data_IF_771532751932
#
_entry.id   IF_771532751932
#
_cell.length_a   1.000
_cell.length_b   1.000
_cell.length_c   1.000
_cell.angle_alpha   90.00
_cell.angle_beta   90.00
_cell.angle_gamma   90.00
#
_symmetry.space_group_name_H-M   'P 1'
#
loop_
_entity.id
_entity.type
_entity.pdbx_description
1 polymer ?
#
# COMPACT_ATOMS: atom_id res chain seq x y z
N UNK A 1 -3.66 9.35 -17.47
CA UNK A 1 -2.36 9.13 -17.76
C UNK A 1 -1.38 9.47 -18.11
N UNK A 2 -1.69 10.12 -19.97
CA UNK A 2 -0.79 11.06 -20.53
C UNK A 2 -0.54 11.91 -19.86
N UNK A 3 -1.58 13.16 -19.14
CA UNK A 3 -1.65 14.34 -17.83
C UNK A 3 -0.31 14.04 -17.02
N UNK A 4 -0.12 13.34 -16.38
CA UNK A 4 0.20 13.07 -15.31
C UNK A 4 1.96 12.46 -15.89
N UNK A 5 2.13 11.57 -16.37
CA UNK A 5 3.61 11.11 -17.55
C UNK A 5 4.10 12.73 -18.15
N UNK A 6 3.35 13.45 -18.24
CA UNK A 6 3.73 15.13 -18.59
C UNK A 6 3.60 16.17 -17.96
N UNK A 7 3.56 15.61 -16.49
CA UNK A 7 3.88 16.38 -15.67
C UNK A 7 5.47 16.79 -15.24
N UNK A 8 6.08 15.91 -15.58
CA UNK A 8 7.91 15.83 -15.26
C UNK A 8 8.22 17.08 -16.34
N UNK A 9 7.95 17.02 -17.70
CA UNK A 9 8.52 17.65 -18.67
C UNK A 9 7.59 18.77 -18.55
N UNK A 10 6.41 19.24 -18.34
CA UNK A 10 5.92 20.64 -18.41
C UNK A 10 6.29 21.43 -17.08
N UNK A 11 6.85 20.62 -15.59
CA UNK A 11 7.50 21.23 -14.66
C UNK A 11 8.99 21.62 -15.34
N UNK A 12 9.53 20.65 -15.90
CA UNK A 12 11.13 21.47 -16.33
C UNK A 12 10.47 22.74 -17.29
N UNK A 13 9.78 22.58 -18.34
CA UNK A 13 9.61 23.77 -19.09
C UNK A 13 9.52 25.22 -18.20
N UNK A 14 8.21 24.59 -17.28
CA UNK A 14 7.51 26.15 -16.49
C UNK A 14 9.25 26.94 -15.48
N UNK A 15 9.59 25.72 -14.98
CA UNK A 15 10.50 26.16 -14.14
C UNK A 15 11.83 26.12 -14.52
N UNK A 16 12.57 25.27 -15.23
CA UNK A 16 13.70 25.44 -15.73
C UNK A 16 14.75 24.06 -15.83
N UNK A 17 15.20 23.99 -16.44
CA UNK A 17 16.13 22.45 -16.36
C UNK A 17 17.18 22.85 -15.30
N UNK A 18 17.12 21.71 -14.28
CA UNK A 18 18.06 21.75 -13.72
C UNK A 18 19.42 21.39 -13.96
N UNK A 19 20.91 22.04 -13.22
CA UNK A 19 22.12 22.29 -13.74
C UNK A 19 22.47 20.64 -13.55
N UNK A 20 22.60 20.13 -15.01
CA UNK A 20 22.71 18.86 -14.83
C UNK A 20 24.75 18.84 -15.22
N UNK A 21 25.43 17.86 -14.11
CA UNK A 21 26.65 17.44 -13.52
C UNK A 21 27.06 17.14 -15.16
N UNK A 22 26.71 16.84 -16.33
CA UNK A 22 27.11 16.86 -17.82
C UNK A 22 28.37 17.46 -17.88
N UNK A 23 29.34 16.94 -18.14
CA UNK A 23 30.76 17.57 -19.02
C UNK A 23 30.73 16.56 -20.08
N UNK A 24 30.05 17.54 -21.33
CA UNK A 24 30.54 16.79 -22.53
C UNK A 24 28.56 16.03 -23.01
N UNK A 25 29.00 16.49 -24.22
CA UNK A 25 27.51 15.83 -25.09
C UNK A 25 26.97 14.43 -24.81
N UNK A 26 27.77 13.74 -24.56
CA UNK A 26 27.71 12.26 -24.64
C UNK A 26 26.92 11.78 -22.88
N UNK A 27 27.42 12.67 -22.34
CA UNK A 27 27.00 12.58 -20.79
C UNK A 27 25.77 13.17 -20.47
N UNK A 28 25.21 14.15 -21.36
CA UNK A 28 24.47 15.14 -21.57
C UNK A 28 23.33 13.72 -22.30
N UNK A 29 23.41 13.61 -23.29
CA UNK A 29 22.41 12.38 -24.07
C UNK A 29 22.19 11.22 -22.80
N UNK A 30 23.12 10.66 -22.25
CA UNK A 30 22.82 9.37 -21.37
C UNK A 30 22.28 9.67 -20.58
N UNK A 31 22.52 10.97 -19.60
CA UNK A 31 21.41 11.37 -18.63
C UNK A 31 19.89 11.90 -18.85
N UNK A 32 19.99 12.39 -19.84
CA UNK A 32 18.29 12.69 -20.87
C UNK A 32 17.92 11.14 -20.98
N UNK A 33 18.38 10.37 -21.26
CA UNK A 33 17.91 8.86 -21.84
C UNK A 33 17.72 8.05 -20.32
N UNK A 34 18.43 8.13 -19.84
CA UNK A 34 18.44 7.41 -18.60
C UNK A 34 17.12 8.03 -17.40
N UNK A 35 17.15 9.49 -18.07
CA UNK A 35 16.32 10.39 -17.08
C UNK A 35 14.84 10.00 -17.48
N UNK A 36 14.40 9.77 -18.75
CA UNK A 36 13.47 9.53 -19.98
C UNK A 36 12.64 8.74 -19.20
N UNK A 37 13.58 7.38 -19.03
CA UNK A 37 13.87 6.13 -18.81
C UNK A 37 13.14 5.95 -17.42
N UNK A 38 13.60 5.92 -16.42
CA UNK A 38 13.09 6.22 -15.29
C UNK A 38 11.86 6.90 -14.64
N UNK A 39 11.90 7.91 -15.54
CA UNK A 39 10.75 8.51 -15.26
C UNK A 39 9.45 7.70 -16.12
N UNK A 40 9.49 7.63 -16.80
CA UNK A 40 8.53 6.11 -17.58
C UNK A 40 7.99 4.98 -16.40
N UNK A 41 9.57 4.69 -16.13
CA UNK A 41 9.33 3.28 -15.38
C UNK A 41 8.56 3.64 -14.19
N UNK A 42 9.18 4.56 -13.70
CA UNK A 42 7.96 4.86 -12.40
C UNK A 42 6.71 5.01 -12.33
N UNK A 43 6.51 6.30 -13.95
CA UNK A 43 5.10 6.55 -14.00
C UNK A 43 4.11 5.16 -14.60
N UNK A 44 4.82 4.22 -15.20
CA UNK A 44 3.88 3.02 -15.47
C UNK A 44 3.97 2.07 -14.36
N UNK A 45 4.90 2.26 -12.91
CA UNK A 45 4.76 1.29 -11.72
C UNK A 45 3.76 1.85 -10.95
N UNK A 46 3.69 3.16 -10.91
CA UNK A 46 2.74 4.37 -10.47
C UNK A 46 1.29 3.53 -10.63
N UNK A 47 1.06 3.57 -12.21
CA UNK A 47 -0.15 3.45 -12.60
C UNK A 47 -0.50 1.85 -12.39
N UNK A 48 -0.02 1.24 -12.57
CA UNK A 48 0.12 -0.65 -12.06
C UNK A 48 -0.54 -1.12 -10.72
N UNK A 49 0.73 0.47 -9.97
CA UNK A 49 -0.22 -0.21 -7.98
C UNK A 49 -1.37 0.86 -7.90
N UNK A 50 -1.82 1.85 -8.84
CA UNK A 50 -3.03 2.51 -8.52
C UNK A 50 -4.15 1.90 -9.04
N UNK A 51 -3.81 1.19 -10.38
CA UNK A 51 -4.56 0.07 -10.86
C UNK A 51 -4.82 -1.52 -10.00
N UNK A 52 -4.43 -2.62 -9.57
CA UNK A 52 -4.15 -3.17 -8.67
C UNK A 52 -5.05 -2.86 -7.70
N UNK A 53 -4.72 -1.94 -6.82
CA UNK A 53 -5.23 -1.09 -5.70
C UNK A 53 -6.68 -0.51 -5.91
N UNK A 54 -6.92 -0.47 -6.92
CA UNK A 54 -8.73 -0.08 -7.68
C UNK A 54 -9.53 -0.78 -7.44
N UNK A 55 -8.71 -2.22 -8.30
CA UNK A 55 -9.35 -2.99 -8.68
C UNK A 55 -9.71 -3.66 -7.13
N UNK A 56 -8.74 -3.67 -6.22
CA UNK A 56 -9.29 -4.42 -4.71
C UNK A 56 -10.32 -3.92 -4.21
N UNK A 57 -10.05 -2.46 -4.46
CA UNK A 57 -11.08 -1.78 -3.47
C UNK A 57 -12.22 -1.73 -3.90
N UNK A 58 -12.74 -1.94 -5.47
CA UNK A 58 -14.09 -2.17 -5.63
C UNK A 58 -14.35 -3.41 -5.48
N UNK A 59 -13.14 -4.73 -5.30
CA UNK A 59 -13.55 -5.62 -4.88
C UNK A 59 -14.01 -5.99 -3.48
N UNK A 60 -13.07 -5.56 -2.70
CA UNK A 60 -13.50 -4.98 -0.83
C UNK A 60 -14.89 -4.37 -1.00
N UNK A 61 -15.67 -3.04 -1.88
CA UNK A 61 -16.29 -2.84 -1.41
C UNK A 61 -17.97 -3.38 -1.99
N UNK A 62 -17.68 -3.87 -2.95
CA UNK A 62 -18.81 -5.24 -3.10
C UNK A 62 -18.69 -5.86 -2.28
N UNK A 63 -18.41 -6.21 -1.83
CA UNK A 63 -18.53 -7.83 -0.73
C UNK A 63 -18.99 -7.08 0.57
N UNK A 64 -18.77 -5.96 1.03
CA UNK A 64 -18.71 -4.82 1.90
C UNK A 64 -20.50 -4.27 1.98
N UNK A 65 -21.02 -4.60 0.52
CA UNK A 65 -22.69 -4.26 0.09
C UNK A 65 -23.06 -5.55 0.48
N UNK A 66 -22.74 -6.72 -0.77
CA UNK A 66 -23.54 -7.57 -0.38
C UNK A 66 -22.20 -8.63 0.17
N UNK A 67 -22.92 -10.03 0.32
CA UNK A 67 -22.72 -11.57 0.83
C UNK A 67 -21.96 -11.71 -0.07
N UNK A 68 -20.73 -12.28 -0.20
CA UNK A 68 -20.19 -13.19 -1.28
C UNK A 68 -20.86 -14.29 -1.54
N UNK A 69 -21.09 -14.81 -2.72
CA UNK A 69 -21.75 -16.06 -2.96
C UNK A 69 -20.31 -16.91 -3.40
N UNK A 70 -20.55 -17.73 -2.35
CA UNK A 70 -19.00 -18.89 -2.50
C UNK A 70 -19.69 -20.35 -2.98
N UNK A 71 -18.46 -20.64 -3.98
CA UNK A 71 -18.83 -22.50 -4.49
C UNK A 71 -19.27 -23.10 -3.39
N UNK A 72 -20.34 -24.24 -3.28
CA UNK A 72 -20.41 -25.04 -2.73
C UNK A 72 -19.56 -26.00 -2.10
N UNK A 73 -18.80 -26.10 -2.94
CA UNK A 73 -17.40 -26.95 -2.56
C UNK A 73 -16.62 -26.07 -1.70
N UNK A 74 -15.88 -24.71 -1.52
CA UNK A 74 -15.72 -24.22 -0.89
C UNK A 74 -16.33 -23.97 0.64
N UNK A 75 -18.11 -23.55 0.46
CA UNK A 75 -18.58 -23.65 1.95
C UNK A 75 -18.50 -24.97 2.34
N UNK A 76 -18.38 -25.79 1.89
CA UNK A 76 -18.40 -27.29 2.58
C UNK A 76 -16.99 -27.90 3.37
N UNK A 77 -15.95 -27.30 2.30
CA UNK A 77 -14.87 -27.49 2.98
C UNK A 77 -14.29 -26.97 4.17
N UNK A 78 -14.45 -25.30 4.29
CA UNK A 78 -14.79 -24.57 5.30
C UNK A 78 -15.74 -25.09 6.61
N UNK A 79 -17.13 -25.42 5.97
CA UNK A 79 -17.86 -25.84 7.22
C UNK A 79 -17.34 -27.10 7.57
N UNK A 80 -16.47 -28.12 7.46
CA UNK A 80 -15.87 -29.75 7.95
C UNK A 80 -14.55 -29.10 8.67
N UNK A 81 -14.09 -27.98 8.49
CA UNK A 81 -13.04 -27.78 8.66
C UNK A 81 -13.17 -26.78 10.49
N UNK A 82 -14.34 -26.25 10.11
CA UNK A 82 -14.80 -24.90 11.46
C UNK A 82 -16.26 -25.58 12.35
N UNK A 83 -16.72 -26.70 11.71
CA UNK A 83 -17.91 -26.90 12.01
C UNK A 83 -19.23 -26.20 12.35
N UNK A 84 -19.04 -25.29 11.49
CA UNK A 84 -20.13 -23.80 11.34
C UNK A 84 -20.99 -23.90 10.29
N UNK A 85 -22.56 -23.26 10.19
CA UNK A 85 -23.20 -23.56 9.31
C UNK A 85 -22.77 -22.31 8.15
N UNK A 86 -23.27 -22.69 7.08
CA UNK A 86 -22.41 -21.77 5.58
C UNK A 86 -23.09 -20.28 5.97
N UNK A 87 -23.93 -19.57 6.40
CA UNK A 87 -24.31 -18.90 6.54
C UNK A 87 -23.43 -17.83 7.25
N UNK A 88 -22.60 -17.99 8.01
CA UNK A 88 -22.04 -17.27 9.00
C UNK A 88 -20.57 -17.81 8.28
N UNK A 89 -20.66 -18.50 7.31
CA UNK A 89 -18.94 -18.78 6.84
C UNK A 89 -18.58 -17.73 5.48
N UNK A 90 -19.69 -17.58 4.84
CA UNK A 90 -19.67 -16.26 3.76
C UNK A 90 -18.94 -14.79 4.79
N UNK A 91 -18.71 -14.40 5.79
CA UNK A 91 -18.47 -13.24 6.18
C UNK A 91 -16.96 -13.39 6.75
N UNK A 92 -16.55 -14.82 6.83
CA UNK A 92 -14.99 -15.55 7.41
C UNK A 92 -14.31 -15.41 6.11
N UNK A 93 -14.97 -16.23 5.12
CA UNK A 93 -14.71 -16.53 3.75
C UNK A 93 -14.07 -14.67 2.82
N UNK A 94 -14.70 -14.03 3.06
CA UNK A 94 -14.83 -12.82 2.44
C UNK A 94 -13.51 -11.74 3.44
N UNK A 95 -13.20 -12.51 4.07
CA UNK A 95 -11.95 -11.45 5.61
C UNK A 95 -10.50 -12.70 4.34
N UNK A 96 -11.03 -13.65 4.67
CA UNK A 96 -9.72 -14.68 4.29
C UNK A 96 -9.15 -14.22 2.68
N UNK A 97 -10.23 -14.16 1.99
CA UNK A 97 -10.10 -13.73 1.10
C UNK A 97 -9.43 -12.45 0.21
N UNK A 98 -9.50 -11.53 0.92
CA UNK A 98 -9.83 -10.24 0.90
C UNK A 98 -8.09 -10.01 1.98
N UNK A 99 -7.91 -10.82 2.87
CA UNK A 99 -6.23 -11.14 3.46
C UNK A 99 -5.61 -11.40 2.34
N UNK A 100 -5.98 -12.18 1.89
CA UNK A 100 -4.84 -13.04 0.36
C UNK A 100 -4.46 -12.33 -0.47
N UNK A 101 -5.92 -11.48 -1.19
CA UNK A 101 -5.43 -10.61 -1.96
C UNK A 101 -4.89 -9.10 -2.14
N UNK A 102 -5.38 -9.09 -0.42
CA UNK A 102 -4.30 -7.51 -0.48
C UNK A 102 -2.89 -7.53 0.08
N UNK A 103 -2.58 -9.15 0.25
CA UNK A 103 -1.20 -9.32 0.38
C UNK A 103 0.09 -9.10 -0.14
N UNK A 104 -0.52 -10.03 -2.06
CA UNK A 104 0.14 -9.45 -2.88
C UNK A 104 0.03 -8.29 -3.36
N UNK A 105 -1.17 -7.22 -3.79
CA UNK A 105 -1.35 -5.52 -3.90
C UNK A 105 -0.06 -4.99 -2.67
N UNK A 106 -0.25 -4.97 -1.52
CA UNK A 106 0.69 -4.80 -0.25
C UNK A 106 2.01 -4.86 -0.84
N UNK A 107 2.19 -5.78 -1.15
CA UNK A 107 3.76 -6.22 -1.26
C UNK A 107 4.22 -5.37 -2.55
N UNK A 108 3.20 -5.23 -3.75
CA UNK A 108 3.13 -4.05 -5.26
C UNK A 108 3.24 -2.65 -4.73
N UNK A 109 2.74 -2.28 -3.66
CA UNK A 109 3.14 -0.86 -2.71
C UNK A 109 3.93 -0.40 -2.76
N UNK A 110 5.23 -1.46 -2.26
CA UNK A 110 6.15 -1.09 -1.92
C UNK A 110 7.67 -0.65 -2.90
N UNK A 111 7.18 -0.75 -4.21
CA UNK A 111 7.94 -0.86 -5.13
C UNK A 111 7.90 0.39 -5.34
N UNK A 112 7.19 1.41 -5.32
CA UNK A 112 7.10 2.75 -6.13
C UNK A 112 7.77 3.75 -4.93
N UNK A 113 7.70 3.36 -3.46
CA UNK A 113 8.79 3.54 -2.39
C UNK A 113 9.71 3.52 -2.64
N UNK A 114 10.33 2.07 -2.72
CA UNK A 114 11.61 2.06 -3.27
C UNK A 114 12.17 2.65 -4.13
N UNK A 115 11.64 2.89 -5.37
CA UNK A 115 12.05 3.64 -6.12
C UNK A 115 12.33 5.47 -5.71
N UNK A 116 11.52 5.87 -5.51
CA UNK A 116 11.34 7.04 -4.65
C UNK A 116 12.33 7.41 -3.81
N UNK A 117 12.51 6.41 -2.87
CA UNK A 117 13.95 6.51 -1.87
C UNK A 117 15.32 5.94 -2.87
N UNK A 118 15.41 5.52 -3.35
CA UNK A 118 16.65 5.45 -4.56
C UNK A 118 16.40 6.87 -5.20
N UNK A 119 15.48 7.27 -5.81
CA UNK A 119 15.98 8.65 -6.57
C UNK A 119 16.22 9.69 -5.46
N UNK A 120 15.61 9.50 -4.29
CA UNK A 120 15.97 10.98 -3.00
C UNK A 120 17.48 10.41 -3.16
N UNK A 121 18.24 9.27 -2.94
CA UNK A 121 19.21 8.89 -2.22
C UNK A 121 20.30 9.03 -3.59
N UNK A 122 19.92 8.87 -4.96
CA UNK A 122 20.26 9.02 -6.01
C UNK A 122 20.63 10.77 -6.36
N UNK A 123 19.53 11.44 -6.29
CA UNK A 123 20.06 12.60 -6.47
C UNK A 123 20.17 13.79 -5.93
N UNK A 124 20.45 13.56 -4.34
CA UNK A 124 20.93 13.75 -3.11
C UNK A 124 22.63 14.16 -3.52
N UNK A 125 23.18 15.85 -2.88
CA UNK A 125 24.09 16.14 -3.26
C UNK A 125 25.42 15.77 -2.77
N UNK A 126 24.96 14.73 -2.06
CA UNK A 126 26.02 13.81 -1.32
C UNK A 126 26.80 12.68 -2.27
N UNK A 127 25.88 12.49 -3.37
CA UNK A 127 26.46 11.41 -4.62
C UNK A 127 27.33 12.20 -5.59
N UNK A 128 26.65 13.06 -6.23
CA UNK A 128 27.15 14.19 -7.48
C UNK A 128 26.65 16.01 -6.79
N UNK A 129 27.18 16.68 -7.32
CA UNK A 129 26.22 17.52 -6.75
C UNK A 129 25.52 18.06 -7.77
N UNK A 130 24.15 17.94 -7.49
CA UNK A 130 22.83 17.65 -8.20
C UNK A 130 22.55 19.15 -7.51
N UNK A 131 22.04 20.38 -8.45
CA UNK A 131 21.06 21.47 -7.68
C UNK A 131 19.94 21.22 -7.78
N UNK A 132 19.42 21.85 -6.97
CA UNK A 132 18.12 21.59 -6.50
C UNK A 132 17.09 21.70 -7.31
N UNK A 133 16.05 20.90 -7.72
CA UNK A 133 15.74 20.72 -8.64
C UNK A 133 13.78 20.79 -8.11
N UNK A 134 13.27 21.17 -8.19
CA UNK A 134 12.15 22.08 -8.06
C UNK A 134 11.32 20.89 -8.81
N UNK A 135 11.08 20.40 -9.98
CA UNK A 135 10.07 19.64 -10.89
C UNK A 135 10.64 18.29 -10.19
N UNK A 136 11.55 17.87 -9.53
CA UNK A 136 11.73 16.65 -8.87
C UNK A 136 11.07 16.55 -7.61
N UNK A 137 11.27 17.54 -6.92
CA UNK A 137 10.90 17.47 -5.38
C UNK A 137 9.34 17.27 -5.80
N UNK A 138 8.47 18.48 -6.56
CA UNK A 138 7.31 18.46 -6.58
C UNK A 138 6.28 17.05 -7.30
N UNK A 139 7.26 16.55 -8.25
CA UNK A 139 6.91 14.90 -8.98
C UNK A 139 7.03 13.72 -7.98
N UNK A 140 8.09 13.68 -7.05
CA UNK A 140 8.38 12.71 -6.00
C UNK A 140 7.27 13.29 -5.08
N UNK A 141 6.63 14.06 -4.60
CA UNK A 141 5.76 14.42 -3.99
C UNK A 141 4.59 14.20 -4.40
N UNK A 142 4.13 14.46 -5.25
CA UNK A 142 2.77 13.98 -6.15
C UNK A 142 3.05 12.23 -5.97
N UNK A 143 3.91 11.70 -5.99
CA UNK A 143 3.88 10.24 -6.59
C UNK A 143 3.81 9.71 -5.12
N UNK A 144 4.51 10.09 -4.38
CA UNK A 144 4.76 9.90 -2.43
C UNK A 144 3.04 9.89 -2.12
N UNK A 145 2.38 11.36 -2.39
CA UNK A 145 1.22 11.32 -1.83
C UNK A 145 -0.27 10.33 -2.38
N UNK A 146 0.28 9.95 -3.95
CA UNK A 146 -0.73 8.90 -4.81
C UNK A 146 -0.56 7.88 -3.89
N UNK A 147 0.40 7.01 -3.99
CA UNK A 147 0.71 5.68 -3.17
C UNK A 147 0.29 5.60 -1.79
N UNK A 148 0.47 6.65 -1.14
CA UNK A 148 0.54 6.71 0.29
C UNK A 148 -1.32 6.73 0.47
N UNK A 149 -2.01 7.38 -0.85
CA UNK A 149 -3.63 7.35 -0.59
C UNK A 149 -3.90 6.24 -0.83
N UNK A 150 -3.32 5.04 -2.06
CA UNK A 150 -3.87 3.97 -1.92
C UNK A 150 -3.68 3.19 -1.29
N UNK A 151 -2.46 3.04 0.11
CA UNK A 151 -1.73 1.98 0.88
C UNK A 151 -3.14 2.31 1.91
N UNK A 152 -3.06 3.78 2.30
CA UNK A 152 -4.39 3.86 3.46
C UNK A 152 -5.83 3.90 2.83
N UNK A 153 -6.65 4.15 1.71
CA UNK A 153 -7.15 3.70 0.99
C UNK A 153 -7.46 2.22 1.20
N UNK A 154 -6.89 1.52 0.89
CA UNK A 154 -6.97 -0.23 1.06
C UNK A 154 -6.92 -0.74 2.37
N UNK A 155 -6.38 0.10 3.35
CA UNK A 155 -6.32 -0.61 4.87
C UNK A 155 -7.50 0.10 5.62
N UNK A 156 -8.17 1.28 5.19
CA UNK A 156 -9.19 1.28 5.79
C UNK A 156 -11.11 1.05 5.06
N UNK A 157 -10.50 0.50 3.78
CA UNK A 157 -11.31 -0.27 3.29
C UNK A 157 -11.82 -1.92 3.37
N UNK A 158 -10.31 -2.69 4.17
CA UNK A 158 -10.27 -3.91 4.70
C UNK A 158 -10.72 -3.59 5.99
N UNK A 159 -10.33 -2.64 7.10
CA UNK A 159 -10.87 -2.41 8.63
C UNK A 159 -12.28 -2.19 8.18
N UNK A 160 -12.86 -1.66 7.67
CA UNK A 160 -13.84 -1.58 7.63
C UNK A 160 -15.11 -2.65 7.08
N UNK A 161 -14.37 -4.27 6.56
CA UNK A 161 -14.88 -5.06 6.04
C UNK A 161 -14.72 -5.89 7.53
N UNK A 162 -13.68 -5.62 8.18
CA UNK A 162 -13.61 -6.57 9.29
C UNK A 162 -14.24 -6.13 10.60
N UNK A 163 -14.29 -4.91 10.63
CA UNK A 163 -15.81 -4.59 11.50
C UNK A 163 -16.92 -4.67 11.31
N UNK A 164 -17.57 -5.05 9.71
CA UNK A 164 -18.39 -5.16 9.77
C UNK A 164 -18.83 -6.96 9.87
N UNK A 165 -17.70 -7.69 9.65
CA UNK A 165 -17.99 -8.96 10.06
C UNK A 165 -18.16 -9.13 11.27
N UNK A 166 -17.09 -8.50 12.47
CA UNK A 166 -17.40 -8.39 13.70
C UNK A 166 -18.64 -8.12 14.00
N UNK A 167 -19.58 -6.66 13.34
CA UNK A 167 -20.61 -6.40 14.31
C UNK A 167 -21.80 -7.94 13.52
N UNK A 168 -21.83 -8.78 12.64
CA UNK A 168 -22.59 -9.64 11.91
C UNK A 168 -22.64 -10.83 13.42
N UNK A 169 -21.12 -10.94 13.07
CA UNK A 169 -20.90 -12.23 14.27
C UNK A 169 -21.23 -11.57 15.70
N UNK A 170 -21.13 -10.63 16.22
CA UNK A 170 -21.51 -10.34 17.38
C UNK A 170 -23.19 -10.11 17.75
N UNK A 171 -23.65 -9.98 16.73
CA UNK A 171 -25.51 -9.97 16.57
C UNK A 171 -25.85 -11.52 16.59
N UNK A 172 -25.05 -12.59 15.86
CA UNK A 172 -25.63 -13.45 15.91
C UNK A 172 -24.81 -14.40 17.33
N UNK A 173 -23.97 -13.84 18.15
CA UNK A 173 -23.52 -14.90 18.98
C UNK A 173 -24.20 -14.41 20.57
N UNK A 174 -25.39 -13.08 20.22
CA UNK A 174 -26.53 -12.82 21.01
C UNK A 174 -27.48 -12.83 20.44
N UNK A 175 -28.54 -13.61 19.43
CA UNK A 175 -29.66 -14.67 19.04
C UNK A 175 -29.25 -15.99 19.50
N UNK A 176 -27.94 -16.19 19.39
CA UNK A 176 -27.91 -17.84 20.06
C UNK A 176 -27.65 -18.08 21.65
N UNK A 177 -27.09 -17.04 22.41
CA UNK A 177 -26.96 -16.74 23.66
C UNK A 177 -28.69 -17.23 23.83
N UNK A 178 -29.50 -16.50 22.84
CA UNK A 178 -31.27 -16.50 23.86
C UNK A 178 -32.03 -18.12 23.47
N UNK A 179 -31.35 -18.89 22.56
CA UNK A 179 -31.91 -20.03 21.55
C UNK A 179 -31.11 -21.00 23.29
N UNK A 180 -32.31 -21.65 23.59
CA UNK A 180 -31.87 -23.11 24.86
C UNK A 180 -31.05 -23.85 24.35
N UNK A 181 -30.37 -24.36 23.04
CA UNK A 181 -29.66 -25.16 22.62
C UNK A 181 -28.59 -24.44 21.68
N UNK A 182 -28.11 -23.00 21.91
CA UNK A 182 -27.25 -22.26 21.34
C UNK A 182 -26.18 -22.19 21.77
N UNK A 183 -25.85 -22.66 23.13
CA UNK A 183 -24.51 -22.06 23.74
C UNK A 183 -23.65 -22.96 22.96
N UNK A 184 -23.60 -24.32 22.29
CA UNK A 184 -22.33 -24.58 21.11
C UNK A 184 -21.93 -23.80 20.41
N UNK A 185 -22.94 -23.02 20.04
CA UNK A 185 -23.20 -22.37 18.95
C UNK A 185 -22.33 -20.76 18.81
N UNK A 186 -22.79 -20.21 19.70
CA UNK A 186 -22.01 -18.96 20.55
C UNK A 186 -20.67 -19.25 20.98
N UNK A 187 -20.34 -20.42 21.77
CA UNK A 187 -18.94 -20.36 22.04
C UNK A 187 -18.01 -20.91 20.31
N UNK A 188 -18.38 -21.65 19.62
CA UNK A 188 -17.92 -21.28 18.06
C UNK A 188 -18.01 -20.20 17.27
N UNK A 189 -18.53 -19.37 17.02
CA UNK A 189 -18.65 -17.93 16.89
C UNK A 189 -17.80 -17.17 17.94
N UNK A 190 -17.78 -17.15 19.17
CA UNK A 190 -16.80 -16.56 19.74
C UNK A 190 -15.13 -16.66 19.37
N UNK A 191 -15.07 -18.02 18.83
CA UNK A 191 -13.94 -18.34 18.75
C UNK A 191 -13.51 -17.97 17.02
N UNK A 192 -14.80 -17.73 16.19
CA UNK A 192 -14.38 -16.86 15.29
C UNK A 192 -13.80 -15.80 15.10
N UNK A 193 -14.89 -14.77 16.12
CA UNK A 193 -14.42 -13.22 16.56
C UNK A 193 -13.14 -13.28 16.66
N UNK A 194 -12.31 -13.91 17.68
CA UNK A 194 -10.79 -14.26 18.25
C UNK A 194 -10.22 -14.60 16.65
N UNK A 195 -10.59 -15.63 15.84
CA UNK A 195 -9.80 -15.39 14.80
C UNK A 195 -9.44 -14.33 13.93
N UNK A 196 -10.83 -13.55 13.53
CA UNK A 196 -11.62 -12.30 13.04
C UNK A 196 -10.42 -11.04 13.45
N UNK A 197 -9.87 -10.97 15.29
CA UNK A 197 -9.32 -10.28 15.79
C UNK A 197 -7.63 -10.54 15.48
N UNK A 198 -7.26 -11.26 15.61
CA UNK A 198 -6.05 -12.11 15.31
C UNK A 198 -5.89 -12.12 14.10
N UNK A 199 -6.44 -12.15 12.85
CA UNK A 199 -6.20 -12.00 11.87
C UNK A 199 -5.38 -10.71 11.15
N UNK A 200 -4.03 -11.15 11.08
CA UNK A 200 -2.57 -10.08 10.85
C UNK A 200 -2.22 -10.60 9.17
N UNK A 201 -2.76 -10.39 8.17
CA UNK A 201 -2.59 -10.73 6.91
C UNK A 201 -2.80 -9.78 6.04
N UNK A 202 -1.91 -9.23 4.81
CA UNK A 202 -2.14 -8.61 3.74
C UNK A 202 -2.92 -7.01 4.39
N UNK A 203 -3.61 -6.05 4.22
CA UNK A 203 -4.25 -4.99 4.51
C UNK A 203 -4.58 -4.74 6.20
N UNK A 204 -4.51 -6.06 6.78
CA UNK A 204 -4.99 -6.12 7.85
C UNK A 204 -3.23 -6.45 8.67
N UNK A 205 -2.48 -6.13 8.30
CA UNK A 205 -1.07 -5.75 9.13
C UNK A 205 -0.84 -4.67 9.18
N UNK A 206 -0.34 -4.05 10.61
CA UNK A 206 0.25 -2.69 10.31
C UNK A 206 1.42 -2.25 9.47
N UNK A 207 1.66 -1.35 8.45
CA UNK A 207 2.73 -1.19 7.87
C UNK A 207 4.24 -1.28 8.31
N UNK A 208 4.38 -0.88 9.58
CA UNK A 208 5.35 -0.67 10.69
C UNK A 208 6.07 -2.61 11.14
N UNK A 209 5.00 -3.22 10.80
CA UNK A 209 5.50 -4.80 11.44
C UNK A 209 5.86 -5.28 9.51
N UNK A 210 5.43 -4.86 8.75
CA UNK A 210 5.87 -5.27 7.20
C UNK A 210 7.60 -5.45 6.90
N UNK A 211 8.13 -6.29 6.60
CA UNK A 211 9.53 -6.53 6.38
C UNK A 211 10.05 -5.83 5.84
N UNK A 212 9.40 -5.42 4.63
CA UNK A 212 10.13 -4.84 3.37
C UNK A 212 10.13 -2.88 4.25
N UNK A 213 9.12 -2.39 4.83
CA UNK A 213 9.25 -1.41 5.50
C UNK A 213 10.73 -1.28 6.34
N UNK A 214 10.84 -2.03 6.88
CA UNK A 214 11.76 -2.24 7.94
C UNK A 214 12.98 -2.32 7.27
N UNK A 215 13.04 -3.33 6.15
CA UNK A 215 14.17 -3.32 5.54
C UNK A 215 14.55 -2.28 4.69
N UNK A 216 13.52 -1.29 4.55
CA UNK A 216 13.60 0.32 3.37
C UNK A 216 14.11 1.27 4.73
N UNK A 217 13.74 1.25 6.04
CA UNK A 217 14.04 2.07 6.92
C UNK A 217 15.32 2.09 7.54
N UNK A 218 15.72 0.72 7.30
CA UNK A 218 17.53 0.79 7.84
C UNK A 218 18.52 1.74 6.77
N UNK A 219 18.11 1.98 5.39
CA UNK A 219 19.39 3.01 4.69
C UNK A 219 18.39 4.17 4.83
N UNK A 220 17.02 3.99 4.60
CA UNK A 220 16.40 5.34 4.62
C UNK A 220 16.74 6.21 6.01
N UNK A 221 16.66 5.23 7.21
CA UNK A 221 17.02 5.88 8.51
C UNK A 221 18.18 6.55 8.72
N UNK A 222 19.00 5.52 8.44
CA UNK A 222 20.53 5.96 8.47
C UNK A 222 20.74 7.29 7.89
N UNK A 223 20.41 7.13 6.38
CA UNK A 223 21.52 8.18 5.51
C UNK A 223 20.34 9.67 5.55
N UNK A 224 18.75 9.66 5.90
CA UNK A 224 18.03 10.85 6.31
C UNK A 224 18.10 11.51 7.53
N UNK A 225 18.98 10.71 8.71
CA UNK A 225 19.18 11.55 9.69
C UNK A 225 20.35 12.27 9.69
N UNK A 226 21.44 11.34 8.91
CA UNK A 226 22.70 12.37 8.45
C UNK A 226 21.95 13.70 7.69
N UNK A 227 21.50 13.91 7.09
CA UNK A 227 21.32 14.74 5.50
C UNK A 227 20.29 15.55 6.52
N UNK A 228 19.29 15.44 7.40
CA UNK A 228 18.78 16.07 8.47
C UNK A 228 19.43 16.84 9.30
N UNK A 229 20.73 16.04 9.79
CA UNK A 229 21.60 16.96 10.38
C UNK A 229 22.57 17.74 10.08
N UNK A 230 22.75 17.37 9.05
CA UNK A 230 23.40 18.62 8.37
C UNK A 230 22.33 19.77 7.75
N UNK A 231 21.27 19.67 6.91
CA UNK A 231 20.50 20.78 7.32
C UNK A 231 20.12 21.50 8.39
N UNK A 232 20.10 20.94 9.60
CA UNK A 232 19.52 21.48 10.78
C UNK A 232 21.20 22.34 11.20
N UNK A 233 22.03 21.78 11.20
CA UNK A 233 23.56 22.16 11.50
C UNK A 233 23.89 23.37 10.68
N UNK A 234 23.74 23.44 9.68
CA UNK A 234 24.12 24.25 8.50
C UNK A 234 23.51 25.77 8.90
N UNK A 235 22.64 26.39 9.42
CA UNK A 235 22.00 27.56 9.14
C UNK A 235 22.94 28.66 9.74
N UNK A 236 24.75 28.62 9.33
CA UNK A 236 25.17 29.56 10.05
C UNK A 236 26.57 30.19 9.50
N UNK A 237 26.95 29.73 8.61
CA UNK A 237 28.32 29.89 7.85
C UNK A 237 27.91 30.44 5.98
N UNK A 238 27.34 31.04 5.65
CA UNK A 238 27.25 31.72 4.33
C UNK A 238 27.22 33.34 4.32
#
# INVERSE_FOLDING_TARGET
MVAIALLWPILTVAFGNPSVPARGSVSLVAYVIVTGALVLATWFLMFAVADTTLLTWRVINGLRMETGIWPPKTLKQFSDRLKLPADVLDDWIDLVFVSKRTKCVTTFIYYPFLIIALLVVSRSRLFANYGPSIPDVITMGIALFIVSGCAVALRLSAEALRARALRRLNDRIMAAKQSQDGERLAAQLELLVRRVEELRDGAFTPFSQQPLVRAMLLPLGSFGGTALLEYLLLPGLS
#
